data_IF_835345100089
#
_entry.id   IF_835345100089
#
_cell.length_a   1.000
_cell.length_b   1.000
_cell.length_c   1.000
_cell.angle_alpha   90.00
_cell.angle_beta   90.00
_cell.angle_gamma   90.00
#
_symmetry.space_group_name_H-M   'P 1'
#
loop_
_entity.id
_entity.type
_entity.pdbx_description
1 polymer ?
#
# COMPACT_ATOMS: atom_id res chain seq x y z
N UNK A 1 -2.27 5.24 26.04
CA UNK A 1 -1.36 6.18 25.33
C UNK A 1 0.12 5.01 25.22
N UNK A 2 0.68 5.10 24.07
CA UNK A 2 2.05 4.39 24.08
C UNK A 2 3.18 5.23 24.69
N UNK A 3 4.47 5.04 24.64
CA UNK A 3 5.46 5.96 25.47
C UNK A 3 6.07 6.26 23.91
N UNK A 4 5.98 7.30 24.07
CA UNK A 4 6.42 8.75 23.03
C UNK A 4 4.84 9.50 22.40
N UNK A 5 3.86 9.24 22.46
CA UNK A 5 2.98 9.53 21.88
C UNK A 5 2.92 11.15 22.19
N UNK A 6 3.21 11.51 23.54
CA UNK A 6 3.08 13.38 23.74
C UNK A 6 4.07 13.65 22.71
N UNK A 7 5.59 13.26 22.43
CA UNK A 7 6.77 13.51 21.85
C UNK A 7 6.50 13.78 20.48
N UNK A 8 5.54 12.93 20.20
CA UNK A 8 5.57 12.69 18.27
C UNK A 8 4.60 14.03 18.05
N UNK A 9 3.14 14.37 19.21
CA UNK A 9 2.46 14.90 19.05
C UNK A 9 2.97 16.53 18.94
N UNK A 10 4.13 16.67 19.57
CA UNK A 10 4.82 17.98 19.93
C UNK A 10 5.62 18.18 18.88
N UNK A 11 6.15 17.03 18.20
CA UNK A 11 6.87 17.12 17.26
C UNK A 11 6.59 17.67 15.61
N UNK A 12 5.12 17.16 15.70
CA UNK A 12 4.04 17.15 14.53
C UNK A 12 3.90 18.58 14.45
N UNK A 13 3.41 19.11 15.99
CA UNK A 13 2.97 20.48 15.85
C UNK A 13 4.19 21.38 15.92
N UNK A 14 5.57 21.38 16.27
CA UNK A 14 6.43 22.57 15.82
C UNK A 14 6.83 22.19 14.06
N UNK A 15 6.37 20.94 13.44
CA UNK A 15 6.47 20.89 12.26
C UNK A 15 5.91 21.10 11.37
N UNK A 16 4.58 21.49 11.91
CA UNK A 16 2.96 22.04 11.40
C UNK A 16 3.41 23.07 10.27
N UNK A 17 3.75 24.36 10.73
CA UNK A 17 4.00 25.56 9.38
C UNK A 17 4.86 24.74 8.18
N UNK A 18 6.07 24.03 8.80
CA UNK A 18 6.90 23.92 7.55
C UNK A 18 6.61 22.63 6.56
N UNK A 19 5.30 21.81 7.13
CA UNK A 19 4.90 20.70 6.22
C UNK A 19 3.79 21.11 5.59
N UNK A 20 3.20 22.36 6.21
CA UNK A 20 1.85 23.03 5.44
C UNK A 20 2.60 23.63 4.40
N UNK A 21 3.54 24.25 4.02
CA UNK A 21 4.51 25.24 3.27
C UNK A 21 4.57 24.47 2.19
N UNK A 22 5.13 22.80 2.63
CA UNK A 22 5.67 22.20 1.79
C UNK A 22 5.04 20.93 1.45
N UNK A 23 3.56 20.39 1.35
CA UNK A 23 2.78 19.96 1.31
C UNK A 23 3.66 18.17 1.58
N UNK A 24 3.97 18.46 2.70
CA UNK A 24 4.74 17.32 3.60
C UNK A 24 3.26 16.59 4.45
N UNK A 25 3.06 15.15 4.16
CA UNK A 25 1.81 14.59 4.38
C UNK A 25 2.14 13.64 5.40
N UNK A 26 1.66 13.04 6.61
CA UNK A 26 1.67 12.15 7.52
C UNK A 26 1.17 11.02 7.15
N UNK A 27 1.93 10.19 7.03
CA UNK A 27 2.12 8.47 6.53
C UNK A 27 2.07 7.48 7.69
N UNK A 28 2.33 6.42 7.56
CA UNK A 28 2.45 4.99 8.16
C UNK A 28 1.17 5.10 9.33
N UNK A 29 2.27 4.17 10.27
CA UNK A 29 0.92 4.14 11.68
C UNK A 29 0.22 5.41 12.10
N UNK A 30 1.10 6.68 12.49
CA UNK A 30 0.58 7.69 12.97
C UNK A 30 -0.86 8.10 12.00
N UNK A 31 -0.52 8.09 11.07
CA UNK A 31 -1.99 8.56 9.79
C UNK A 31 -2.64 7.22 10.15
N UNK A 32 -2.67 6.00 10.39
CA UNK A 32 -3.50 5.14 10.30
C UNK A 32 -4.41 4.77 11.66
N UNK A 33 -3.66 5.73 12.91
CA UNK A 33 -4.15 6.33 14.10
C UNK A 33 -5.17 7.53 14.13
N UNK A 34 -4.85 8.04 13.41
CA UNK A 34 -5.56 9.60 12.55
C UNK A 34 -6.91 9.31 12.17
N UNK A 35 -6.83 8.01 11.19
CA UNK A 35 -8.01 7.43 10.34
C UNK A 35 -8.69 6.80 11.38
N UNK A 36 -8.38 6.43 12.71
CA UNK A 36 -9.26 5.81 13.70
C UNK A 36 -9.11 4.56 13.79
N UNK A 37 -7.93 3.73 13.40
CA UNK A 37 -7.23 2.18 12.78
C UNK A 37 -6.57 2.11 13.97
N UNK A 38 -6.74 1.00 14.90
CA UNK A 38 -5.80 0.20 16.01
C UNK A 38 -4.46 -0.04 15.30
N UNK A 39 -3.89 1.21 14.66
CA UNK A 39 -2.46 0.72 14.27
C UNK A 39 -1.36 0.44 15.30
N UNK A 40 -0.89 -0.39 16.29
CA UNK A 40 0.40 -0.20 17.16
C UNK A 40 1.81 0.53 16.42
N UNK A 41 2.29 1.76 17.05
CA UNK A 41 3.21 1.84 16.95
C UNK A 41 4.09 1.73 17.71
N UNK A 42 5.02 0.38 16.71
CA UNK A 42 6.49 -0.43 17.05
C UNK A 42 7.65 0.93 16.90
N UNK A 43 8.15 1.10 17.22
CA UNK A 43 9.52 2.25 17.40
C UNK A 43 9.33 3.67 17.35
N UNK A 44 10.24 3.88 17.07
CA UNK A 44 10.49 5.61 17.01
C UNK A 44 10.11 6.10 15.83
N UNK A 45 9.66 5.49 14.59
CA UNK A 45 9.29 6.20 13.31
C UNK A 45 8.04 6.92 12.85
N UNK A 46 8.41 8.53 12.61
CA UNK A 46 7.18 9.61 11.86
C UNK A 46 7.68 9.18 10.40
N UNK A 47 6.63 8.83 9.62
CA UNK A 47 6.99 8.96 8.13
C UNK A 47 5.75 9.86 7.42
N UNK A 48 6.75 11.27 6.98
CA UNK A 48 6.09 11.71 6.08
C UNK A 48 6.74 11.99 4.55
N UNK A 49 5.61 12.04 3.57
CA UNK A 49 5.24 11.78 2.32
C UNK A 49 5.53 13.07 1.55
N UNK A 50 5.82 13.40 0.14
CA UNK A 50 5.49 14.46 -0.74
C UNK A 50 5.40 13.69 -1.85
N UNK A 51 4.94 14.50 -3.00
CA UNK A 51 5.02 14.53 -4.07
C UNK A 51 5.76 14.82 -4.92
N UNK A 52 5.69 15.60 -5.88
CA UNK A 52 6.39 16.35 -6.74
C UNK A 52 6.82 17.74 -5.87
N UNK A 53 8.12 18.01 -6.41
CA UNK A 53 8.42 19.28 -5.71
C UNK A 53 9.69 19.25 -5.54
N UNK A 54 10.49 20.41 -4.79
CA UNK A 54 12.06 20.54 -4.47
C UNK A 54 12.67 19.13 -4.09
N UNK A 55 13.90 19.00 -4.35
CA UNK A 55 15.18 17.96 -4.11
C UNK A 55 14.56 17.40 -2.63
N UNK A 56 14.58 16.08 -2.36
CA UNK A 56 14.05 15.74 -0.87
C UNK A 56 15.20 16.51 0.06
N UNK A 57 16.42 16.19 -0.45
CA UNK A 57 17.91 16.58 1.15
C UNK A 57 16.71 17.92 0.87
N UNK A 58 16.79 18.93 0.43
CA UNK A 58 16.65 20.33 0.59
C UNK A 58 15.40 20.65 1.42
N UNK A 59 14.42 19.73 1.51
CA UNK A 59 13.20 19.56 2.46
C UNK A 59 13.78 19.04 3.36
N UNK A 60 14.54 17.91 3.95
CA UNK A 60 14.66 17.76 4.49
C UNK A 60 15.74 18.39 5.51
N UNK A 61 16.54 19.47 4.74
CA UNK A 61 17.38 20.35 5.34
C UNK A 61 16.33 21.10 5.99
N UNK A 62 15.59 22.20 5.33
CA UNK A 62 14.48 22.80 5.75
C UNK A 62 13.96 22.93 7.07
N UNK A 63 13.55 21.27 7.01
CA UNK A 63 12.83 20.89 8.29
C UNK A 63 13.63 20.44 9.51
N UNK A 64 14.59 19.83 9.06
CA UNK A 64 16.03 20.20 10.39
C UNK A 64 16.20 21.40 10.86
N UNK A 65 16.12 22.60 9.86
CA UNK A 65 16.27 23.77 10.50
C UNK A 65 15.12 24.24 11.18
N UNK A 66 13.86 23.99 10.80
CA UNK A 66 12.60 24.40 11.49
C UNK A 66 12.62 23.58 13.31
N UNK A 67 12.94 22.46 13.29
CA UNK A 67 12.75 21.62 14.24
C UNK A 67 13.76 21.90 15.29
N UNK A 68 14.99 22.45 14.75
CA UNK A 68 16.48 23.14 15.66
C UNK A 68 15.68 24.52 16.20
N UNK A 69 14.84 25.23 15.41
CA UNK A 69 14.58 26.71 15.72
C UNK A 69 13.43 26.05 16.59
N UNK A 70 12.92 24.99 16.97
CA UNK A 70 11.76 24.79 17.76
C UNK A 70 12.50 24.29 19.46
N UNK A 71 14.15 24.05 18.67
CA UNK A 71 14.69 23.54 20.18
C UNK A 71 14.83 22.09 20.17
N UNK A 72 14.61 21.29 19.10
CA UNK A 72 15.02 20.06 18.89
C UNK A 72 16.33 19.79 19.03
N UNK A 73 17.07 18.36 19.22
CA UNK A 73 18.37 18.32 18.48
C UNK A 73 18.08 17.15 17.41
N UNK A 74 18.75 17.59 16.10
CA UNK A 74 18.25 16.77 15.01
C UNK A 74 19.62 16.59 14.11
N UNK A 75 19.77 15.37 14.00
CA UNK A 75 20.88 14.80 13.08
C UNK A 75 20.47 14.40 11.51
N UNK A 76 21.37 15.02 10.85
CA UNK A 76 20.81 14.54 9.39
C UNK A 76 21.59 13.13 8.33
N UNK A 77 21.22 11.97 8.80
CA UNK A 77 22.24 11.08 8.15
C UNK A 77 22.24 11.47 6.66
N UNK A 78 23.26 10.58 5.84
CA UNK A 78 23.15 10.76 4.24
C UNK A 78 21.24 10.37 3.84
N UNK A 79 20.92 10.86 2.94
CA UNK A 79 20.00 10.07 2.31
C UNK A 79 20.13 9.89 0.80
N UNK A 80 18.44 9.78 0.24
CA UNK A 80 19.02 9.57 -1.39
C UNK A 80 18.12 10.45 -1.67
N UNK A 81 17.94 10.25 -3.49
CA UNK A 81 17.19 11.16 -3.83
C UNK A 81 14.99 10.83 -3.58
N UNK A 82 14.95 9.66 -3.21
CA UNK A 82 13.14 9.49 -2.82
C UNK A 82 13.31 8.77 -1.36
N UNK A 83 14.47 9.48 -0.50
CA UNK A 83 14.26 8.80 0.78
C UNK A 83 15.23 9.58 1.56
N UNK A 84 14.94 10.45 2.36
CA UNK A 84 15.76 11.10 3.80
C UNK A 84 14.83 10.44 5.28
N UNK A 85 16.33 11.05 6.37
CA UNK A 85 15.98 10.55 7.45
C UNK A 85 16.67 11.93 8.25
N UNK A 86 15.54 11.70 9.30
CA UNK A 86 16.18 12.44 10.36
C UNK A 86 16.25 12.13 11.62
N UNK A 87 17.01 12.17 12.39
CA UNK A 87 17.08 11.45 14.01
C UNK A 87 16.38 12.92 15.03
N UNK A 88 15.40 12.59 15.31
CA UNK A 88 15.22 14.39 16.23
C UNK A 88 15.15 14.02 17.66
N UNK A 89 15.75 14.39 18.92
CA UNK A 89 15.77 14.30 19.81
C UNK A 89 14.52 15.20 20.67
N UNK A 90 13.31 14.84 20.85
CA UNK A 90 12.47 15.75 21.57
C UNK A 90 12.07 15.20 23.11
N UNK A 91 12.79 15.86 23.85
CA UNK A 91 12.98 15.73 25.19
C UNK A 91 14.06 14.75 25.58
N UNK A 92 13.65 13.64 26.12
CA UNK A 92 14.80 12.70 26.01
C UNK A 92 14.49 11.46 25.26
N UNK A 93 13.62 11.38 24.22
CA UNK A 93 12.74 10.56 23.20
C UNK A 93 13.55 10.60 21.61
N UNK A 94 14.49 10.01 21.30
CA UNK A 94 15.39 10.41 20.09
C UNK A 94 13.95 9.51 18.77
N UNK A 95 13.53 10.41 17.88
CA UNK A 95 12.32 10.25 17.34
C UNK A 95 13.35 9.79 16.05
N UNK A 96 13.09 8.78 14.61
CA UNK A 96 13.54 9.05 13.57
C UNK A 96 12.32 9.70 12.41
N UNK A 97 12.62 10.60 11.95
CA UNK A 97 11.73 11.37 10.96
C UNK A 97 11.93 10.80 9.89
N UNK A 98 11.14 10.24 9.11
CA UNK A 98 11.61 9.49 7.39
C UNK A 98 10.58 10.43 6.31
N UNK A 99 11.29 11.16 5.75
CA UNK A 99 11.01 11.63 4.09
C UNK A 99 11.01 11.01 3.40
N UNK A 100 9.88 10.49 2.48
CA UNK A 100 10.13 10.05 1.31
C UNK A 100 9.49 10.76 -0.10
N UNK A 101 9.94 10.54 -1.29
CA UNK A 101 9.08 10.90 -2.23
C UNK A 101 8.25 9.96 -2.99
N UNK A 102 6.55 9.86 -2.64
CA UNK A 102 5.62 9.26 -3.23
C UNK A 102 4.60 9.96 -3.81
N UNK A 103 4.19 9.63 -5.27
CA UNK A 103 3.14 9.98 -6.19
C UNK A 103 1.41 9.95 -4.55
N UNK A 104 1.12 11.03 -4.50
CA UNK A 104 -0.31 10.52 -3.99
C UNK A 104 -1.66 11.10 -4.88
N UNK A 105 -2.43 10.06 -4.78
CA UNK A 105 -3.77 10.11 -5.67
C UNK A 105 -4.49 11.13 -5.51
N UNK A 106 -4.94 10.89 -3.69
CA UNK A 106 -5.52 11.81 -3.22
C UNK A 106 -5.60 12.92 -2.58
N UNK A 107 -6.57 14.01 -2.31
CA UNK A 107 -6.04 15.00 -1.60
C UNK A 107 -5.74 14.80 -0.35
N UNK A 108 -4.81 14.64 0.26
CA UNK A 108 -4.69 14.69 1.89
C UNK A 108 -5.67 15.80 2.57
N UNK A 109 -5.74 14.73 4.01
CA UNK A 109 -7.45 15.01 4.56
C UNK A 109 -6.41 15.33 6.04
N UNK A 110 -7.49 16.33 6.84
CA UNK A 110 -6.91 16.93 8.05
C UNK A 110 -8.05 16.12 8.92
N UNK A 111 -8.23 14.57 9.90
CA UNK A 111 -8.79 13.79 10.73
C UNK A 111 -8.67 15.32 12.27
N UNK A 112 -10.00 14.51 12.83
CA UNK A 112 -9.68 15.52 14.21
C UNK A 112 -8.47 15.15 15.11
N UNK A 113 -8.27 16.41 15.49
CA UNK A 113 -6.97 15.86 16.40
C UNK A 113 -5.41 16.05 15.53
N UNK A 114 -5.21 15.94 14.05
CA UNK A 114 -4.40 16.19 13.53
C UNK A 114 -4.07 17.29 13.97
N UNK A 115 -2.40 17.90 13.47
CA UNK A 115 -2.03 18.93 13.04
C UNK A 115 -1.14 18.88 12.01
N UNK A 116 -0.91 18.03 11.27
CA UNK A 116 -0.57 17.98 10.18
C UNK A 116 -1.30 17.43 9.13
N UNK A 117 -1.46 17.61 7.44
CA UNK A 117 -1.98 16.68 6.56
C UNK A 117 -1.80 15.40 7.00
N UNK A 118 -2.77 14.40 6.65
CA UNK A 118 -2.52 13.04 6.57
C UNK A 118 -2.95 12.48 5.40
N UNK A 119 -2.18 11.75 4.95
CA UNK A 119 -2.41 10.91 3.63
C UNK A 119 -3.99 10.48 3.56
N UNK A 120 -4.41 10.36 2.74
CA UNK A 120 -5.85 9.85 2.45
C UNK A 120 -5.83 8.40 2.64
N UNK A 121 -7.06 7.18 2.65
CA UNK A 121 -6.55 6.34 3.57
C UNK A 121 -6.21 5.39 2.39
N UNK A 122 -6.51 5.39 1.43
CA UNK A 122 -6.58 4.75 -0.01
C UNK A 122 -4.43 4.50 -0.31
N UNK A 123 -4.11 6.35 -0.30
CA UNK A 123 -3.04 6.31 -0.33
C UNK A 123 -2.12 5.75 0.88
N UNK A 124 -2.35 5.75 1.91
CA UNK A 124 -1.71 5.26 3.09
C UNK A 124 -2.13 3.16 2.74
N UNK A 125 -2.89 2.83 2.27
CA UNK A 125 -2.93 1.47 2.13
C UNK A 125 -1.63 1.15 1.13
N UNK A 126 -1.80 2.10 0.14
CA UNK A 126 -0.43 1.63 -0.94
C UNK A 126 0.79 1.59 -0.52
N UNK A 127 0.91 2.56 0.31
CA UNK A 127 2.12 3.29 1.40
C UNK A 127 2.57 2.20 1.88
N UNK A 128 1.72 1.70 2.39
CA UNK A 128 1.46 0.48 3.53
C UNK A 128 2.37 -0.78 3.05
N UNK A 129 1.67 -1.29 1.67
CA UNK A 129 1.87 -2.54 1.15
C UNK A 129 3.36 -2.38 0.32
N UNK A 130 3.64 -1.31 -0.66
CA UNK A 130 5.25 -1.25 -0.33
C UNK A 130 6.11 -0.99 0.42
N UNK A 131 5.45 -0.63 1.09
CA UNK A 131 6.58 -0.25 2.91
C UNK A 131 7.04 -1.57 2.96
N UNK A 132 6.10 -2.49 3.06
CA UNK A 132 6.17 -3.70 3.27
C UNK A 132 7.08 -4.72 2.06
N UNK A 133 7.03 -4.70 0.95
CA UNK A 133 7.82 -5.29 0.05
C UNK A 133 8.82 -4.33 -0.12
N UNK A 134 9.32 -2.99 0.26
CA UNK A 134 10.72 -2.79 0.24
C UNK A 134 11.56 -2.58 1.38
N UNK A 135 11.12 -3.32 2.88
CA UNK A 135 11.48 -3.77 4.25
C UNK A 135 11.24 -4.62 4.85
N UNK A 136 10.36 -5.33 4.86
CA UNK A 136 9.77 -6.67 5.30
C UNK A 136 10.24 -6.62 7.01
N UNK A 137 9.94 -5.67 7.56
CA UNK A 137 9.90 -5.46 9.32
C UNK A 137 8.54 -6.00 9.46
N UNK A 138 8.40 -6.06 11.20
CA UNK A 138 7.16 -6.59 11.60
C UNK A 138 6.69 -5.31 11.81
N UNK A 139 7.17 -3.70 11.95
CA UNK A 139 6.36 -2.70 12.22
C UNK A 139 5.78 -2.47 10.68
N UNK A 140 6.12 -2.77 9.57
CA UNK A 140 5.29 -3.04 8.06
C UNK A 140 4.27 -3.76 8.44
N UNK A 141 4.58 -5.01 8.76
CA UNK A 141 3.47 -5.58 8.35
C UNK A 141 1.91 -5.45 10.14
N UNK A 142 2.32 -5.13 11.28
CA UNK A 142 1.31 -4.47 11.73
C UNK A 142 0.83 -3.50 11.28
N UNK A 143 1.39 -2.27 10.27
CA UNK A 143 0.23 -1.27 9.81
C UNK A 143 -0.54 -1.86 8.75
N UNK A 144 0.30 -2.63 8.03
CA UNK A 144 -0.58 -3.04 6.93
C UNK A 144 -1.97 -4.30 7.49
N UNK A 145 -1.27 -5.11 8.76
CA UNK A 145 -2.94 -5.80 9.73
C UNK A 145 -3.90 -4.92 9.75
N UNK A 146 -3.24 -3.27 10.51
CA UNK A 146 -4.22 -2.44 10.93
C UNK A 146 -5.20 -2.34 10.20
N UNK A 147 -4.73 -2.04 8.76
CA UNK A 147 -5.63 -1.75 7.33
C UNK A 147 -7.18 -2.57 6.82
N UNK A 148 -6.59 -3.78 7.20
CA UNK A 148 -7.77 -5.16 7.24
C UNK A 148 -9.23 -4.94 8.07
N UNK A 149 -9.40 -4.14 8.86
CA UNK A 149 -10.11 -3.48 9.76
C UNK A 149 -11.11 -2.54 9.09
N UNK A 150 -10.45 -2.22 7.63
CA UNK A 150 -11.20 -1.57 6.90
C UNK A 150 -11.67 -1.66 5.34
N UNK A 151 -9.94 -2.67 4.86
CA UNK A 151 -9.95 -3.13 3.56
C UNK A 151 -9.91 -4.70 3.29
N UNK A 152 -10.44 -5.14 2.64
CA UNK A 152 -9.89 -6.65 2.51
C UNK A 152 -8.33 -6.89 1.41
N UNK A 153 -7.89 -8.02 1.67
CA UNK A 153 -6.86 -7.78 1.60
C UNK A 153 -6.48 -8.06 0.11
N UNK A 154 -7.41 -8.49 -0.54
CA UNK A 154 -7.23 -8.20 -2.36
C UNK A 154 -7.55 -7.12 -2.75
N UNK A 155 -8.19 -6.04 -1.87
CA UNK A 155 -8.53 -4.64 -2.20
C UNK A 155 -7.14 -4.15 -1.65
N UNK A 156 -6.33 -4.09 -1.02
CA UNK A 156 -5.17 -3.83 -0.46
C UNK A 156 -4.34 -3.60 -1.68
N UNK A 157 -3.74 -4.92 -1.87
CA UNK A 157 -3.19 -5.31 -3.32
C UNK A 157 -3.91 -4.50 -4.69
N UNK A 158 -5.38 -4.78 -5.05
CA UNK A 158 -5.53 -3.79 -6.17
C UNK A 158 -4.98 -2.57 -6.17
N UNK A 159 -5.35 -1.80 -5.10
CA UNK A 159 -5.24 -0.43 -4.84
C UNK A 159 -3.61 -0.51 -5.22
N UNK A 160 -2.72 -1.79 -4.90
CA UNK A 160 -0.72 -1.26 -4.84
C UNK A 160 -0.74 -1.45 -6.40
N UNK A 161 -1.50 -2.73 -7.35
CA UNK A 161 -1.07 -2.66 -8.76
C UNK A 161 -1.64 -1.72 -9.56
N UNK A 162 -3.10 -1.11 -9.21
CA UNK A 162 -2.89 0.35 -9.81
C UNK A 162 -2.23 1.58 -9.85
N UNK A 163 -1.27 1.71 -8.38
CA UNK A 163 -0.14 2.51 -8.37
C UNK A 163 0.91 2.32 -9.06
N UNK A 164 1.23 1.16 -8.84
CA UNK A 164 2.33 0.23 -10.08
C UNK A 164 2.19 0.31 -11.63
N UNK A 165 1.99 1.08 -12.46
CA UNK A 165 1.51 1.19 -13.72
C UNK A 165 2.93 0.37 -14.20
N UNK A 166 3.34 -0.46 -13.92
CA UNK A 166 4.30 -1.55 -14.70
C UNK A 166 3.58 -2.56 -15.58
N UNK A 167 4.37 -3.14 -16.50
CA UNK A 167 3.43 -4.58 -17.64
C UNK A 167 3.29 -5.94 -16.62
N UNK A 168 3.94 -5.72 -15.42
CA UNK A 168 3.66 -7.05 -14.83
C UNK A 168 3.12 -7.35 -13.62
N UNK A 169 1.65 -7.77 -13.91
CA UNK A 169 0.77 -7.62 -12.24
C UNK A 169 1.24 -7.99 -11.71
N UNK A 170 1.82 -9.97 -11.72
CA UNK A 170 2.36 -10.81 -11.25
C UNK A 170 3.21 -10.11 -9.94
N UNK A 171 4.28 -9.56 -10.46
CA UNK A 171 4.81 -9.38 -9.26
C UNK A 171 5.21 -8.62 -8.18
N UNK A 172 3.66 -7.62 -8.14
CA UNK A 172 3.41 -7.09 -6.35
C UNK A 172 2.84 -8.19 -5.87
N UNK A 173 2.24 -9.27 -6.27
CA UNK A 173 1.23 -10.07 -5.60
C UNK A 173 2.50 -10.98 -5.09
N UNK A 174 4.20 -11.46 -5.87
CA UNK A 174 4.81 -12.53 -5.55
C UNK A 174 5.76 -11.51 -4.47
N UNK A 175 6.18 -10.68 -4.80
CA UNK A 175 7.01 -9.92 -3.84
C UNK A 175 6.12 -9.63 -2.40
N UNK A 176 5.07 -9.53 -2.33
CA UNK A 176 4.32 -9.21 -1.07
C UNK A 176 3.86 -10.15 -0.78
N UNK A 177 3.67 -11.90 -1.44
CA UNK A 177 3.50 -13.06 -0.76
C UNK A 177 5.19 -13.54 0.04
N UNK A 178 6.19 -12.91 0.09
CA UNK A 178 7.28 -13.68 -0.32
C UNK A 178 8.00 -12.41 1.14
N UNK A 179 7.21 -11.31 0.45
CA UNK A 179 7.56 -10.08 2.59
C UNK A 179 6.39 -10.45 3.24
N UNK A 180 5.86 -10.75 3.26
CA UNK A 180 4.86 -11.66 4.66
C UNK A 180 5.36 -12.50 5.55
N UNK A 181 5.76 -13.40 4.68
CA UNK A 181 6.08 -14.15 5.17
C UNK A 181 7.86 -14.01 5.95
N UNK A 182 8.64 -13.61 5.05
CA UNK A 182 9.76 -12.56 5.78
C UNK A 182 9.29 -12.12 7.04
N UNK A 183 8.44 -10.95 6.55
CA UNK A 183 8.11 -10.24 8.24
C UNK A 183 7.26 -11.05 9.40
N UNK A 184 6.77 -12.43 8.90
CA UNK A 184 5.89 -13.17 9.74
C UNK A 184 7.10 -14.05 10.73
N UNK A 185 7.69 -14.50 10.06
CA UNK A 185 9.22 -15.09 10.39
C UNK A 185 9.71 -14.16 11.72
N UNK A 186 10.17 -12.59 11.46
CA UNK A 186 10.60 -12.00 12.36
C UNK A 186 9.59 -11.56 13.33
N UNK A 187 8.39 -11.59 13.61
CA UNK A 187 7.27 -11.61 14.45
C UNK A 187 7.75 -12.00 15.95
N UNK A 188 7.64 -11.60 17.09
CA UNK A 188 7.72 -12.20 18.80
C UNK A 188 6.89 -13.26 18.72
N UNK A 189 6.97 -14.28 19.02
CA UNK A 189 5.81 -15.99 19.84
C UNK A 189 4.87 -15.16 20.12
N UNK A 190 4.86 -14.01 20.89
CA UNK A 190 3.42 -13.62 21.63
C UNK A 190 2.34 -13.00 20.86
N UNK A 191 2.74 -12.63 19.45
CA UNK A 191 1.69 -12.64 18.57
C UNK A 191 1.64 -13.51 17.55
N UNK A 192 0.97 -14.23 17.85
CA UNK A 192 0.71 -15.76 16.54
C UNK A 192 -0.83 -15.17 15.97
N UNK A 193 -1.64 -14.46 16.20
CA UNK A 193 -2.69 -13.71 15.63
C UNK A 193 -2.18 -12.78 13.88
N UNK A 194 -1.31 -12.13 14.14
CA UNK A 194 -0.63 -11.20 13.09
C UNK A 194 0.10 -12.35 12.48
N UNK A 195 0.92 -13.45 12.73
CA UNK A 195 1.73 -14.30 12.22
C UNK A 195 0.81 -14.76 11.00
N UNK A 196 -0.35 -15.83 11.96
CA UNK A 196 -1.14 -16.58 11.01
C UNK A 196 -1.95 -15.79 10.02
N UNK A 197 -2.28 -14.72 10.28
CA UNK A 197 -3.31 -13.86 9.08
C UNK A 197 -1.78 -13.79 7.86
N UNK A 198 -0.21 -13.27 8.49
CA UNK A 198 0.32 -12.87 7.06
C UNK A 198 0.82 -14.30 6.47
N UNK A 199 1.19 -14.98 6.81
CA UNK A 199 0.75 -16.24 6.17
C UNK A 199 -0.27 -17.22 5.56
N UNK A 200 -1.45 -16.81 6.24
CA UNK A 200 -2.58 -17.50 5.50
C UNK A 200 -2.36 -16.43 4.03
N UNK A 201 -2.60 -15.48 4.30
CA UNK A 201 -2.45 -13.96 2.94
C UNK A 201 -1.61 -14.46 2.26
N UNK A 202 -0.11 -14.59 2.58
CA UNK A 202 0.61 -15.13 1.54
C UNK A 202 0.53 -16.52 0.70
N UNK A 203 -0.42 -17.17 1.37
CA UNK A 203 -0.35 -18.47 0.86
C UNK A 203 -1.76 -18.51 -0.19
N UNK A 204 -2.43 -17.72 -0.14
CA UNK A 204 -3.88 -17.34 -0.80
C UNK A 204 -3.06 -16.61 -2.16
N UNK A 205 -1.71 -15.27 -1.71
CA UNK A 205 -1.46 -14.88 -3.10
C UNK A 205 -0.80 -15.63 -3.94
N UNK A 206 -0.28 -16.84 -3.09
CA UNK A 206 0.88 -17.79 -4.19
C UNK A 206 -0.45 -18.82 -4.94
N UNK A 207 -1.39 -19.13 -4.32
CA UNK A 207 -2.61 -19.59 -5.02
C UNK A 207 -3.12 -19.07 -6.20
N UNK A 208 -3.62 -17.97 -5.55
CA UNK A 208 -3.99 -17.17 -6.93
C UNK A 208 -2.98 -16.97 -8.17
N UNK A 209 -1.65 -16.93 -8.42
CA UNK A 209 -0.44 -16.71 -9.04
C UNK A 209 -0.34 -18.37 -9.82
N UNK A 210 -0.89 -19.31 -9.21
CA UNK A 210 -0.61 -20.24 -9.27
C UNK A 210 -1.79 -20.74 -10.50
N UNK A 211 -3.08 -20.37 -10.32
CA UNK A 211 -3.89 -20.32 -10.80
C UNK A 211 -3.99 -19.47 -12.22
N UNK A 212 -3.23 -18.54 -12.22
CA UNK A 212 -3.03 -17.24 -13.28
C UNK A 212 -1.95 -17.94 -14.55
N UNK A 213 -1.26 -18.48 -13.59
CA UNK A 213 -0.10 -19.42 -14.57
C UNK A 213 -0.41 -20.16 -15.33
N UNK A 214 -1.44 -21.10 -14.32
CA UNK A 214 -2.04 -22.16 -15.26
C UNK A 214 -2.90 -22.16 -16.00
N UNK A 215 -4.04 -20.57 -16.05
CA UNK A 215 -4.74 -20.36 -17.48
C UNK A 215 -3.60 -19.90 -18.27
N UNK A 216 -3.05 -18.85 -18.04
CA UNK A 216 -1.96 -18.29 -19.50
C UNK A 216 -1.37 -19.54 -19.92
N UNK A 217 -0.67 -20.72 -19.27
CA UNK A 217 -0.23 -21.92 -19.92
C UNK A 217 -0.96 -22.87 -20.73
N UNK A 218 -2.42 -22.31 -20.98
CA UNK A 218 -3.30 -22.88 -21.45
C UNK A 218 -3.75 -24.43 -20.97
N UNK A 219 -3.43 -24.65 -19.70
CA UNK A 219 -3.59 -26.14 -18.85
C UNK A 219 -5.58 -25.75 -18.27
N UNK A 220 -6.20 -26.33 -19.67
CA UNK A 220 -7.40 -26.35 -19.68
C UNK A 220 -7.77 -27.19 -18.86
N UNK A 221 -8.58 -27.19 -17.81
CA UNK A 221 -9.46 -28.67 -17.18
C UNK A 221 -10.31 -29.38 -17.82
N UNK A 222 -9.65 -30.52 -18.23
CA UNK A 222 -10.15 -31.80 -19.36
C UNK A 222 -11.80 -31.79 -18.47
N UNK A 223 -11.65 -31.60 -17.76
CA UNK A 223 -13.77 -31.70 -17.34
C UNK A 223 -14.03 -30.55 -17.30
N UNK A 224 -13.86 -29.08 -18.21
CA UNK A 224 -14.76 -28.06 -18.83
C UNK A 224 -14.92 -28.29 -20.11
N UNK A 225 -13.93 -29.00 -21.03
CA UNK A 225 -14.18 -29.25 -21.75
C UNK A 225 -15.31 -30.66 -22.63
N UNK A 226 -15.81 -31.10 -21.22
CA UNK A 226 -17.04 -32.17 -21.44
C UNK A 226 -18.61 -31.55 -21.14
N UNK A 227 -18.36 -30.14 -20.78
CA UNK A 227 -19.50 -29.29 -20.83
C UNK A 227 -20.12 -28.41 -21.89
N UNK A 228 -19.56 -28.37 -22.90
CA UNK A 228 -19.82 -27.69 -23.97
C UNK A 228 -20.99 -28.60 -24.65
N UNK A 229 -22.21 -27.51 -24.97
CA UNK A 229 -23.24 -28.87 -25.79
C UNK A 229 -22.25 -29.22 -26.85
N UNK A 230 -22.43 -30.27 -27.58
CA UNK A 230 -22.18 -30.49 -28.60
C UNK A 230 -22.44 -29.55 -29.62
N UNK A 231 -22.47 -29.10 -30.71
CA UNK A 231 -23.16 -28.00 -31.46
C UNK A 231 -24.30 -28.77 -32.29
N UNK A 232 -24.95 -28.49 -32.17
CA UNK A 232 -26.36 -28.96 -33.20
C UNK A 232 -26.20 -28.48 -34.18
N UNK A 233 -25.82 -30.15 -35.34
CA UNK A 233 -25.86 -30.20 -36.39
C UNK A 233 -27.07 -29.40 -37.27
N UNK A 234 -26.92 -28.53 -38.33
CA UNK A 234 -27.40 -27.97 -38.98
C UNK A 234 -28.46 -28.80 -39.65
N UNK A 235 -29.26 -29.16 -39.57
CA UNK A 235 -29.98 -30.12 -39.86
C UNK A 235 -30.53 -29.96 -41.15
N UNK A 236 -30.01 -30.84 -42.12
CA UNK A 236 -30.62 -30.52 -43.73
C UNK A 236 -32.09 -30.28 -43.73
N UNK A 237 -32.19 -28.83 -44.19
CA UNK A 237 -33.87 -28.77 -44.67
C UNK A 237 -33.93 -29.24 -45.91
N UNK A 238 -34.95 -29.85 -46.73
CA UNK A 238 -34.95 -30.14 -47.79
C UNK A 238 -35.15 -29.05 -49.24
N UNK A 239 -34.75 -29.19 -50.16
CA UNK A 239 -34.84 -28.14 -51.03
C UNK A 239 -36.38 -28.07 -51.67
N UNK A 240 -36.60 -27.01 -51.54
CA UNK A 240 -38.00 -26.34 -52.57
C UNK A 240 -37.46 -25.88 -53.56
N UNK A 241 -37.45 -26.74 -54.78
CA UNK A 241 -37.46 -26.29 -55.89
C UNK A 241 -38.40 -24.91 -56.64
N UNK A 242 -38.06 -24.08 -57.08
CA UNK A 242 -38.36 -22.78 -57.99
C UNK A 242 -39.28 -23.40 -59.23
N UNK A 243 -40.95 -23.65 -59.32
CA UNK A 243 -41.21 -23.67 -60.36
C UNK A 243 -42.17 -22.75 -60.70
N UNK A 244 -41.86 -21.86 -61.99
CA UNK A 244 -43.40 -21.36 -62.50
C UNK A 244 -43.22 -19.71 -63.25
N UNK A 245 -43.73 -19.54 -63.70
CA UNK A 245 -43.51 -17.79 -63.85
C UNK A 245 -45.32 -17.39 -64.42
N UNK A 246 -45.04 -16.25 -64.82
CA UNK A 246 -46.04 -14.85 -64.68
C UNK A 246 -47.61 -15.22 -65.61
N UNK A 247 -48.36 -14.13 -65.27
CA UNK A 247 -49.29 -13.86 -66.07
C UNK A 247 -49.83 -12.23 -65.77
N UNK A 248 -49.80 -11.18 -66.37
CA UNK A 248 -50.75 -10.57 -66.69
C UNK A 248 -51.90 -9.70 -66.26
N UNK A 249 -51.35 -8.49 -65.59
CA UNK A 249 -51.98 -7.25 -65.94
C UNK A 249 -51.78 -5.99 -65.26
#
# INVERSE_FOLDING_TARGET
MGPGADERAALLADAQPYCLRHDLVLAGADALRLHGLAAPVHGTDLLLVTGEGPPLADLATGLAETLRAAGHRVQEPPGTARRCQLAVTVRQLTLAVELRREPLRHPPVLPAGATVPVAALDDAAVLAVRTLCERALPADLYVLHALTARRREGELLALADAFDSGPDEDTTARTLADRLETAAGLLPPEDPGTRRWAEAWAQDLRLDLLETTALADGLHDPYLEQLEPAESDPATGPACSPDSPPDDL
#
